data_IF_043462129699
#
_entry.id   IF_043462129699
#
_cell.length_a   1.000
_cell.length_b   1.000
_cell.length_c   1.000
_cell.angle_alpha   90.00
_cell.angle_beta   90.00
_cell.angle_gamma   90.00
#
_symmetry.space_group_name_H-M   'P 1'
#
loop_
_entity.id
_entity.type
_entity.pdbx_description
1 polymer ?
#
# COMPACT_ATOMS: atom_id res chain seq x y z
N UNK A 1 7.38 18.62 0.53
CA UNK A 1 7.53 17.02 1.10
C UNK A 1 6.80 16.30 1.58
N UNK A 2 6.53 15.15 1.02
CA UNK A 2 5.47 14.38 1.16
C UNK A 2 4.78 13.81 2.74
N UNK A 3 3.63 13.92 2.87
CA UNK A 3 3.37 13.80 3.73
C UNK A 3 3.66 12.13 4.87
N UNK A 4 3.94 11.17 4.00
CA UNK A 4 4.16 9.78 3.53
C UNK A 4 5.47 9.42 4.24
N UNK A 5 5.40 8.95 5.18
CA UNK A 5 6.77 7.97 6.17
C UNK A 5 6.80 6.17 5.53
N UNK A 6 7.75 5.70 5.59
CA UNK A 6 7.93 4.24 5.28
C UNK A 6 8.73 3.64 6.83
N UNK A 7 8.48 2.48 7.05
CA UNK A 7 9.00 1.49 8.35
C UNK A 7 10.19 1.29 7.50
N UNK A 8 11.51 0.52 8.28
CA UNK A 8 12.53 0.22 7.62
C UNK A 8 12.26 -1.74 7.01
N UNK A 9 11.36 -1.77 7.54
CA UNK A 9 10.60 -3.47 6.78
C UNK A 9 10.29 -2.96 5.45
N UNK A 10 9.53 -1.80 5.34
CA UNK A 10 8.65 -1.48 3.87
C UNK A 10 10.08 -1.09 2.92
N UNK A 11 11.58 -0.47 3.41
CA UNK A 11 12.16 0.62 2.45
C UNK A 11 13.52 -0.66 2.29
N UNK A 12 13.18 -2.00 3.92
CA UNK A 12 14.77 -2.66 3.53
C UNK A 12 13.99 -4.01 2.77
N UNK A 13 12.80 -4.65 3.06
CA UNK A 13 12.59 -5.82 2.76
C UNK A 13 11.22 -6.00 1.37
N UNK A 14 10.37 -4.84 1.34
CA UNK A 14 9.53 -4.75 1.03
C UNK A 14 9.42 -4.51 -1.11
N UNK A 15 10.34 -3.14 -0.82
CA UNK A 15 11.21 -2.43 -2.05
C UNK A 15 12.07 -3.20 -2.77
N UNK A 16 12.91 -4.16 -1.46
CA UNK A 16 14.35 -5.41 -2.25
C UNK A 16 13.48 -6.06 -2.67
N UNK A 17 12.08 -7.03 -2.46
CA UNK A 17 11.91 -7.79 -3.08
C UNK A 17 10.63 -7.98 -4.06
N UNK A 18 10.37 -6.36 -4.24
CA UNK A 18 9.30 -5.73 -4.82
C UNK A 18 10.10 -4.62 -5.69
N UNK A 19 11.18 -5.12 -6.81
CA UNK A 19 11.86 -3.59 -7.19
C UNK A 19 10.92 -2.87 -8.45
N UNK A 20 9.54 -3.99 -9.11
CA UNK A 20 8.43 -3.36 -9.74
C UNK A 20 7.70 -2.23 -8.77
N UNK A 21 7.85 -2.09 -7.26
CA UNK A 21 6.73 -1.72 -6.62
C UNK A 21 7.45 -0.37 -6.83
N UNK A 22 6.44 1.06 -6.83
CA UNK A 22 6.28 2.24 -6.78
C UNK A 22 6.13 2.99 -5.72
N UNK A 23 6.55 4.06 -5.31
CA UNK A 23 6.28 4.23 -3.40
C UNK A 23 5.43 5.39 -3.53
N UNK A 24 4.91 6.01 -5.01
CA UNK A 24 4.02 6.66 -5.53
C UNK A 24 2.55 5.74 -5.81
N UNK A 25 2.73 4.71 -6.01
CA UNK A 25 1.35 3.63 -6.36
C UNK A 25 1.05 3.42 -4.91
N UNK A 26 1.47 3.37 -3.42
CA UNK A 26 1.59 3.28 -2.27
C UNK A 26 0.56 4.97 -2.11
N UNK A 27 1.15 5.96 -2.17
CA UNK A 27 0.79 6.65 -2.00
C UNK A 27 -0.78 7.13 -2.54
N UNK A 28 -1.06 6.77 -4.09
CA UNK A 28 -2.21 6.80 -4.48
C UNK A 28 -3.10 6.08 -4.08
N UNK A 29 -3.07 4.55 -4.13
CA UNK A 29 -3.66 4.23 -3.31
C UNK A 29 -4.59 4.28 -1.69
N UNK A 30 -3.45 4.94 -0.98
CA UNK A 30 -3.82 5.69 0.58
C UNK A 30 -5.14 6.98 -0.01
N UNK A 31 -4.41 7.58 -0.89
CA UNK A 31 -4.87 9.03 -1.37
C UNK A 31 -6.79 8.62 -1.66
N UNK A 32 -6.94 7.80 -2.49
CA UNK A 32 -8.18 7.15 -3.49
C UNK A 32 -8.14 5.84 -3.30
N UNK A 33 -8.91 5.46 -2.48
CA UNK A 33 -9.09 3.83 -1.92
C UNK A 33 -9.98 3.10 -2.76
N UNK A 34 -10.38 2.76 -3.38
CA UNK A 34 -11.15 1.83 -3.75
C UNK A 34 -12.22 0.65 -2.37
N UNK A 35 -11.13 0.28 -1.39
CA UNK A 35 -11.76 0.07 -0.29
C UNK A 35 -10.64 0.69 0.98
N UNK A 36 -10.83 1.03 1.89
CA UNK A 36 -10.66 0.37 2.93
C UNK A 36 -10.59 -0.36 4.25
N UNK A 37 -10.39 -1.33 5.24
CA UNK A 37 -10.68 -1.76 5.93
C UNK A 37 -9.30 -1.59 7.23
N UNK A 38 -9.93 -1.84 8.33
CA UNK A 38 -8.88 -1.51 9.91
C UNK A 38 -8.53 -2.87 10.13
N UNK A 39 -7.87 -3.53 10.27
CA UNK A 39 -7.21 -4.76 10.43
C UNK A 39 -6.93 -4.77 12.39
N UNK A 40 -7.06 -5.57 12.77
CA UNK A 40 -6.45 -6.00 14.29
C UNK A 40 -4.83 -5.33 14.43
N UNK A 41 -4.66 -5.11 15.55
CA UNK A 41 -2.97 -4.90 15.67
C UNK A 41 -3.00 -3.64 14.97
N UNK A 42 -3.53 -2.20 15.16
CA UNK A 42 -3.23 -0.95 14.64
C UNK A 42 -2.80 -0.69 13.45
N UNK A 43 -3.24 -1.81 12.45
CA UNK A 43 -3.49 -1.66 11.02
C UNK A 43 -4.54 -1.06 10.23
N UNK A 44 -4.18 -0.51 8.96
CA UNK A 44 -4.77 -0.62 7.96
C UNK A 44 -4.91 -0.92 6.42
N UNK A 45 -5.37 -0.96 5.85
CA UNK A 45 -5.53 -1.62 4.65
C UNK A 45 -6.31 -0.87 3.68
N UNK A 46 -5.28 -0.66 2.79
CA UNK A 46 -6.45 0.50 1.59
C UNK A 46 -5.90 -0.49 0.34
N UNK A 47 -6.82 -0.54 -0.83
CA UNK A 47 -6.53 -1.18 -2.29
C UNK A 47 -7.03 -0.42 -2.96
N UNK A 48 -6.17 -0.19 -4.34
CA UNK A 48 -6.38 0.63 -5.64
C UNK A 48 -5.75 0.02 -6.95
N UNK A 49 -6.69 0.49 -7.80
CA UNK A 49 -6.22 0.02 -9.01
C UNK A 49 -4.62 0.66 -9.02
N UNK A 50 -4.18 -0.43 -9.81
CA UNK A 50 -2.56 0.67 -10.40
C UNK A 50 -2.87 0.45 -12.02
N UNK A 51 -2.95 0.97 -12.92
CA UNK A 51 -3.42 0.94 -14.50
C UNK A 51 -1.53 0.88 -15.08
N UNK A 52 -0.58 1.18 -14.22
CA UNK A 52 0.84 0.97 -14.58
C UNK A 52 0.95 -0.57 -14.24
N UNK A 53 0.42 -1.01 -13.21
CA UNK A 53 0.43 -2.72 -13.26
C UNK A 53 -0.35 -3.26 -13.91
N UNK A 54 -0.71 -3.05 -14.87
CA UNK A 54 -1.95 -3.96 -15.83
C UNK A 54 -3.18 -4.11 -15.16
N UNK A 55 -3.54 -2.76 -14.32
CA UNK A 55 -5.14 -2.98 -13.47
C UNK A 55 -5.29 -3.25 -12.45
N UNK A 56 -3.93 -4.31 -12.19
CA UNK A 56 -4.18 -4.86 -10.94
C UNK A 56 -4.24 -3.93 -9.56
N UNK A 57 -4.99 -4.60 -8.89
CA UNK A 57 -4.99 -3.96 -7.54
C UNK A 57 -4.05 -4.28 -6.04
N UNK A 58 -3.50 -3.34 -5.85
CA UNK A 58 -2.48 -3.13 -5.08
C UNK A 58 -3.19 -3.08 -3.70
N UNK A 59 -2.82 -3.47 -3.07
CA UNK A 59 -3.16 -3.51 -1.75
C UNK A 59 -2.35 -2.78 -0.72
N UNK A 60 -1.82 -1.75 0.14
CA UNK A 60 -1.62 -0.89 0.66
C UNK A 60 -1.89 -0.89 2.48
N UNK A 61 -0.73 -1.63 3.61
CA UNK A 61 -0.94 -1.66 4.82
C UNK A 61 -0.25 -0.33 5.45
N UNK A 62 -0.95 0.12 6.16
CA UNK A 62 -0.34 1.48 6.99
C UNK A 62 -0.26 0.86 8.25
N UNK A 63 0.61 1.85 9.44
CA UNK A 63 0.17 2.01 10.33
C UNK A 63 -1.04 2.69 10.87
N UNK A 64 -1.56 2.94 12.02
CA UNK A 64 -3.02 3.61 12.54
C UNK A 64 -2.85 4.78 12.12
N UNK A 65 -1.92 5.65 12.01
CA UNK A 65 -1.95 6.91 11.42
C UNK A 65 -1.75 7.46 10.29
N UNK A 66 -2.06 6.32 9.66
CA UNK A 66 -2.88 6.35 7.62
C UNK A 66 -1.47 6.55 7.02
N UNK A 67 -0.40 7.27 7.42
CA UNK A 67 0.65 7.73 6.74
C UNK A 67 1.93 6.95 6.94
N UNK A 68 2.30 6.12 7.79
CA UNK A 68 3.21 5.48 7.12
C UNK A 68 3.41 4.09 6.97
N UNK A 69 3.39 3.66 5.72
CA UNK A 69 3.82 2.76 4.98
C UNK A 69 4.63 1.89 5.63
N UNK A 70 4.02 0.12 5.75
CA UNK A 70 4.42 -0.71 6.24
C UNK A 70 4.66 -1.82 5.13
N UNK A 71 3.50 -1.97 4.31
CA UNK A 71 3.47 -3.02 3.30
C UNK A 71 2.84 -2.71 2.24
N UNK A 72 3.37 -2.99 1.17
CA UNK A 72 2.02 -2.83 0.14
C UNK A 72 2.57 -4.32 -0.80
N UNK A 73 1.58 -4.77 -1.65
CA UNK A 73 1.49 -6.30 -2.71
C UNK A 73 0.52 -6.14 -3.52
N UNK A 74 0.18 -6.63 -4.34
CA UNK A 74 -1.29 -6.45 -5.73
C UNK A 74 -1.64 -7.96 -4.91
N UNK A 75 -2.80 -8.18 -4.65
CA UNK A 75 -4.01 -8.91 -4.28
C UNK A 75 -5.23 -9.09 -5.14
N UNK A 76 -4.54 -10.37 -5.67
CA UNK A 76 -5.23 -11.22 -6.50
C UNK A 76 -6.39 -11.99 -6.24
N UNK A 77 -7.11 -11.38 -4.95
CA UNK A 77 -8.01 -12.25 -4.34
C UNK A 77 -8.99 -10.87 -4.09
N UNK A 78 -8.78 -9.75 -4.21
CA UNK A 78 -9.28 -8.62 -4.18
C UNK A 78 -10.98 -8.92 -4.96
N UNK A 79 -11.81 -8.58 -4.06
CA UNK A 79 -13.11 -8.85 -4.58
C UNK A 79 -14.04 -7.39 -3.87
N UNK A 80 -14.80 -6.72 -5.11
CA UNK A 80 -15.83 -5.43 -4.65
C UNK A 80 -16.64 -5.90 -3.90
#
# INVERSE_FOLDING_TARGET
MSEYKYTAYFENEVLRKRTYLKKEWCIRVIENPLKMERQEHNRLRFWGAIEELGGRVLRVVTLDDKKTIHNAFPDRRFKL
#
